data_IF_518298386565
#
_entry.id   IF_518298386565
#
_cell.length_a   1.000
_cell.length_b   1.000
_cell.length_c   1.000
_cell.angle_alpha   90.00
_cell.angle_beta   90.00
_cell.angle_gamma   90.00
#
_symmetry.space_group_name_H-M   'P 1'
#
loop_
_entity.id
_entity.type
_entity.pdbx_description
1 polymer ?
#
# COMPACT_ATOMS: atom_id res chain seq x y z
N UNK A 1 -41.81 26.02 20.69
CA UNK A 1 -40.34 26.40 20.61
C UNK A 1 -39.76 26.85 22.25
N UNK A 2 -38.40 26.61 22.67
CA UNK A 2 -38.32 26.49 23.88
C UNK A 2 -37.16 26.72 23.49
N UNK A 3 -35.87 27.94 23.76
CA UNK A 3 -34.72 28.62 23.30
C UNK A 3 -33.62 27.43 23.82
N UNK A 4 -32.71 27.45 22.88
CA UNK A 4 -31.33 26.79 22.94
C UNK A 4 -30.37 27.11 23.30
N UNK A 5 -30.16 27.70 25.02
CA UNK A 5 -29.45 28.62 25.48
C UNK A 5 -28.99 28.22 26.86
N UNK A 6 -29.26 26.74 27.45
CA UNK A 6 -29.03 26.20 28.35
C UNK A 6 -27.46 25.11 28.35
N UNK A 7 -26.99 25.13 27.61
CA UNK A 7 -26.01 23.68 27.21
C UNK A 7 -24.79 24.38 27.22
N UNK A 8 -24.84 25.89 27.26
CA UNK A 8 -23.00 26.31 27.31
C UNK A 8 -22.78 26.84 28.50
N UNK A 9 -23.76 26.64 29.25
CA UNK A 9 -23.35 27.44 30.99
C UNK A 9 -22.22 26.03 31.82
N UNK A 10 -23.42 25.11 31.34
CA UNK A 10 -22.35 23.53 31.97
C UNK A 10 -20.85 23.18 31.53
N UNK A 11 -20.84 23.58 30.72
CA UNK A 11 -19.43 23.43 30.53
C UNK A 11 -18.21 24.17 30.38
N UNK A 12 -18.86 25.48 31.10
CA UNK A 12 -17.39 26.44 31.49
C UNK A 12 -17.40 25.96 33.01
N UNK A 13 -18.45 25.63 33.65
CA UNK A 13 -18.23 24.83 34.94
C UNK A 13 -17.16 23.93 35.48
N UNK A 14 -17.06 22.95 34.49
CA UNK A 14 -16.03 21.80 34.44
C UNK A 14 -14.63 22.14 34.57
N UNK A 15 -14.52 23.42 33.75
CA UNK A 15 -12.80 23.39 33.51
C UNK A 15 -12.26 24.48 34.87
N UNK A 16 -13.15 24.78 35.54
CA UNK A 16 -12.67 25.68 36.85
C UNK A 16 -12.04 25.25 38.25
N UNK A 17 -12.63 23.98 38.28
CA UNK A 17 -12.30 23.24 39.41
C UNK A 17 -10.80 22.46 39.77
N UNK A 18 -9.94 22.59 38.57
CA UNK A 18 -8.85 22.48 38.88
C UNK A 18 -7.44 23.04 38.46
N UNK A 19 -7.59 23.98 39.11
CA UNK A 19 -6.44 24.90 39.42
C UNK A 19 -5.67 24.52 40.83
N UNK A 20 -4.90 23.66 40.28
CA UNK A 20 -3.44 23.76 41.76
C UNK A 20 -2.62 24.81 41.93
N UNK A 21 -2.17 25.56 42.84
CA UNK A 21 -1.46 26.95 43.16
C UNK A 21 0.03 25.72 42.97
N UNK A 22 0.84 27.03 41.97
CA UNK A 22 2.22 26.53 42.18
C UNK A 22 3.07 26.92 43.33
N UNK A 23 3.42 26.18 43.91
CA UNK A 23 4.53 26.93 44.72
C UNK A 23 5.91 27.48 44.40
N UNK A 24 6.37 28.32 44.70
CA UNK A 24 7.40 28.73 44.36
C UNK A 24 8.15 28.66 45.74
N UNK A 25 9.50 27.66 45.47
CA UNK A 25 10.94 27.39 46.19
C UNK A 25 11.78 27.62 45.84
N UNK A 26 12.22 28.39 46.63
CA UNK A 26 13.71 29.53 46.09
C UNK A 26 14.95 28.42 47.20
N UNK A 27 15.43 27.56 45.86
CA UNK A 27 16.51 26.90 46.51
C UNK A 27 18.01 27.55 46.19
N UNK A 28 18.68 28.14 46.89
CA UNK A 28 20.33 28.35 46.90
C UNK A 28 21.10 27.26 46.71
N UNK A 29 22.06 27.21 45.36
CA UNK A 29 23.18 26.67 45.07
C UNK A 29 23.58 25.10 45.21
N UNK A 30 23.48 24.79 44.73
CA UNK A 30 24.63 23.07 44.52
C UNK A 30 24.38 22.51 43.45
N UNK A 31 25.38 22.38 42.56
CA UNK A 31 25.58 22.13 40.41
C UNK A 31 25.50 20.86 40.60
N UNK A 32 24.34 20.00 40.58
CA UNK A 32 24.40 18.88 40.18
C UNK A 32 24.21 19.01 38.55
N UNK A 33 24.94 18.85 38.29
CA UNK A 33 24.99 17.99 36.64
C UNK A 33 24.05 16.82 36.48
N UNK A 34 22.41 17.53 36.24
CA UNK A 34 21.54 16.17 35.40
C UNK A 34 22.06 16.28 34.61
N UNK A 35 22.27 15.03 34.39
CA UNK A 35 22.93 14.10 32.88
C UNK A 35 21.11 13.78 32.33
N UNK A 36 21.10 14.93 31.30
CA UNK A 36 19.98 14.34 30.59
C UNK A 36 19.88 12.78 30.03
N UNK A 37 19.08 12.42 30.35
CA UNK A 37 19.05 11.68 29.86
C UNK A 37 18.42 10.84 28.09
N UNK A 38 19.44 10.34 27.83
CA UNK A 38 19.94 10.55 25.80
C UNK A 38 18.60 10.07 25.65
N UNK A 39 18.13 10.84 24.97
CA UNK A 39 16.75 10.66 24.34
C UNK A 39 17.67 9.25 23.21
N UNK A 40 16.61 7.64 24.07
CA UNK A 40 16.20 7.15 23.70
C UNK A 40 16.34 6.88 22.10
N UNK A 41 16.73 6.54 20.86
CA UNK A 41 16.75 6.53 19.58
C UNK A 41 15.51 5.92 19.21
N UNK A 42 13.86 6.32 19.27
CA UNK A 42 12.95 5.95 18.97
C UNK A 42 12.75 5.04 17.78
N UNK A 43 13.50 3.84 17.81
CA UNK A 43 13.25 2.71 17.20
C UNK A 43 12.63 3.36 16.23
N UNK A 44 12.41 2.83 14.45
CA UNK A 44 12.07 3.34 13.44
C UNK A 44 10.67 3.08 13.38
N UNK A 45 10.43 2.04 13.53
CA UNK A 45 9.42 1.52 13.92
C UNK A 45 8.03 2.23 15.44
N UNK A 46 8.77 2.67 15.95
CA UNK A 46 8.26 3.72 17.35
C UNK A 46 6.70 3.93 16.95
N UNK A 47 5.69 3.09 17.92
CA UNK A 47 4.22 4.21 17.92
C UNK A 47 3.49 3.05 16.63
N UNK A 48 3.87 2.46 15.36
CA UNK A 48 3.29 2.18 14.32
C UNK A 48 2.45 0.84 15.15
N UNK A 49 1.27 1.04 14.10
CA UNK A 49 0.23 -0.14 14.96
C UNK A 49 -0.23 -0.95 13.38
N UNK A 50 0.19 -0.67 12.38
CA UNK A 50 -0.62 -1.29 11.26
C UNK A 50 0.68 -1.19 10.11
N UNK A 51 0.51 -1.92 9.62
CA UNK A 51 1.70 -2.04 8.15
C UNK A 51 0.50 -2.02 6.80
N UNK A 52 0.39 -1.33 6.12
CA UNK A 52 -0.18 -1.08 4.91
C UNK A 52 0.58 -1.46 3.45
N UNK A 53 0.52 -2.06 2.76
CA UNK A 53 1.38 -2.64 1.70
C UNK A 53 0.90 -2.33 0.61
N UNK A 54 1.73 -1.76 -0.55
CA UNK A 54 1.60 -1.98 -1.88
C UNK A 54 1.73 -4.00 -2.67
N UNK A 55 1.54 -3.50 -3.71
CA UNK A 55 0.75 -5.03 -4.12
C UNK A 55 1.70 -5.52 -5.53
N UNK A 56 1.47 -5.05 -6.16
CA UNK A 56 2.08 -5.10 -7.17
C UNK A 56 3.53 -5.39 -7.59
N UNK A 57 4.28 -5.69 -7.94
CA UNK A 57 5.78 -5.63 -7.87
C UNK A 57 6.73 -5.82 -6.67
N UNK A 58 5.39 -4.93 -5.69
CA UNK A 58 5.96 -5.60 -4.25
C UNK A 58 6.24 -6.64 -3.28
N UNK A 59 4.63 -7.07 -3.82
CA UNK A 59 4.02 -8.44 -3.02
C UNK A 59 4.37 -9.46 -3.79
N UNK A 60 3.77 -9.21 -5.05
CA UNK A 60 3.69 -10.27 -5.95
C UNK A 60 4.22 -9.89 -7.60
N UNK A 61 4.72 -11.16 -8.16
CA UNK A 61 5.78 -10.80 -9.93
C UNK A 61 3.96 -10.88 -10.66
N UNK A 62 4.00 -9.70 -10.88
CA UNK A 62 3.06 -9.63 -11.74
C UNK A 62 3.44 -9.76 -13.35
N UNK A 63 4.91 -10.10 -13.49
CA UNK A 63 5.32 -10.11 -15.12
C UNK A 63 5.38 -11.24 -15.91
N UNK A 64 5.98 -11.85 -14.80
CA UNK A 64 5.99 -13.37 -15.30
C UNK A 64 4.64 -14.21 -14.46
N UNK A 65 3.88 -13.89 -13.95
CA UNK A 65 2.65 -14.40 -13.59
C UNK A 65 1.62 -13.74 -14.70
N UNK A 66 1.63 -12.80 -15.25
CA UNK A 66 0.63 -12.30 -16.06
C UNK A 66 0.82 -13.21 -17.43
N UNK A 67 2.51 -13.11 -18.12
CA UNK A 67 2.63 -13.66 -18.84
C UNK A 67 2.36 -15.09 -18.81
N UNK A 68 2.28 -16.22 -17.95
CA UNK A 68 2.18 -17.14 -17.70
C UNK A 68 0.80 -17.43 -17.66
N UNK A 69 -0.22 -16.53 -17.03
CA UNK A 69 -1.46 -17.16 -17.45
C UNK A 69 -2.27 -16.62 -18.93
N UNK A 70 -1.51 -16.06 -19.06
CA UNK A 70 -1.78 -15.27 -20.66
C UNK A 70 -1.41 -16.35 -21.78
N UNK A 71 -0.08 -16.96 -21.27
CA UNK A 71 0.38 -18.12 -22.86
C UNK A 71 -0.42 -19.16 -22.01
N UNK A 72 -1.12 -19.36 -20.60
CA UNK A 72 -1.84 -20.82 -20.43
C UNK A 72 -3.08 -20.62 -21.15
N UNK A 73 -3.93 -19.92 -21.31
CA UNK A 73 -5.04 -19.31 -22.28
C UNK A 73 -5.00 -19.66 -23.64
N UNK A 74 -3.72 -19.08 -24.39
CA UNK A 74 -4.40 -18.64 -25.97
C UNK A 74 -3.28 -19.02 -26.20
N UNK A 75 -2.03 -20.13 -26.03
CA UNK A 75 -1.27 -20.53 -26.63
C UNK A 75 -2.12 -21.94 -27.12
N UNK A 76 -3.01 -22.68 -26.21
CA UNK A 76 -4.16 -23.37 -26.73
C UNK A 76 -4.99 -23.37 -27.80
N UNK A 77 -5.13 -21.76 -28.13
CA UNK A 77 -6.01 -21.23 -28.90
C UNK A 77 -5.43 -20.87 -30.63
N UNK A 78 -3.81 -21.54 -30.22
CA UNK A 78 -3.01 -20.84 -31.71
C UNK A 78 -2.55 -19.76 -31.46
N UNK A 79 -2.56 -18.99 -30.51
CA UNK A 79 -1.67 -17.77 -30.71
C UNK A 79 -0.12 -18.04 -29.76
N UNK A 80 0.77 -17.72 -30.87
CA UNK A 80 2.21 -18.09 -30.27
C UNK A 80 2.50 -16.05 -30.25
N UNK A 81 2.99 -15.76 -28.97
CA UNK A 81 3.22 -14.39 -28.50
C UNK A 81 4.53 -14.64 -27.90
N UNK A 82 5.29 -13.18 -27.91
CA UNK A 82 6.32 -12.92 -26.53
C UNK A 82 5.56 -12.35 -25.53
N UNK A 83 4.97 -13.78 -24.44
CA UNK A 83 4.08 -13.65 -23.36
C UNK A 83 4.95 -12.74 -22.65
N UNK A 84 5.63 -12.06 -22.13
CA UNK A 84 6.54 -11.14 -21.52
C UNK A 84 6.53 -9.47 -22.20
N UNK A 85 6.33 -9.77 -23.65
CA UNK A 85 6.15 -8.44 -24.37
C UNK A 85 4.91 -7.74 -24.28
N UNK A 86 4.04 -9.19 -24.38
CA UNK A 86 2.22 -9.53 -23.96
C UNK A 86 1.90 -8.40 -22.28
N UNK A 87 2.87 -9.01 -21.42
CA UNK A 87 2.70 -8.55 -20.33
C UNK A 87 3.20 -7.43 -19.98
N UNK A 88 4.30 -6.85 -20.42
CA UNK A 88 5.36 -5.53 -20.41
C UNK A 88 4.17 -4.48 -21.25
N UNK A 89 3.62 -4.35 -22.31
CA UNK A 89 2.76 -3.83 -22.88
C UNK A 89 1.41 -3.49 -22.17
N UNK A 90 0.98 -4.73 -21.56
CA UNK A 90 -0.26 -4.52 -21.05
C UNK A 90 -0.02 -3.55 -19.59
N UNK A 91 1.08 -3.46 -18.90
CA UNK A 91 1.12 -3.04 -17.60
C UNK A 91 1.50 -1.52 -18.22
N UNK A 92 2.24 -1.32 -19.20
CA UNK A 92 2.44 -0.02 -19.95
C UNK A 92 0.93 0.86 -20.19
N UNK A 93 0.40 0.49 -20.09
CA UNK A 93 -1.23 0.99 -19.92
C UNK A 93 -1.55 1.29 -18.28
N UNK A 94 -0.88 0.67 -17.81
CA UNK A 94 -1.64 0.81 -16.34
C UNK A 94 -1.91 2.29 -15.66
N UNK A 95 -0.79 2.89 -15.88
CA UNK A 95 -0.30 5.13 -15.59
C UNK A 95 -1.49 5.65 -16.39
N UNK A 96 -1.35 5.17 -17.65
CA UNK A 96 -2.38 5.85 -18.45
C UNK A 96 -3.86 5.99 -18.55
N UNK A 97 -4.59 4.48 -17.99
CA UNK A 97 -5.21 3.80 -17.85
C UNK A 97 -5.93 4.63 -16.12
N UNK A 98 -5.23 4.49 -15.41
CA UNK A 98 -5.82 6.10 -13.70
C UNK A 98 -5.91 7.08 -14.07
N UNK A 99 -4.36 7.61 -14.92
CA UNK A 99 -5.00 8.79 -14.85
C UNK A 99 -6.29 9.70 -15.99
N UNK A 100 -6.87 8.39 -16.31
CA UNK A 100 -8.53 9.26 -16.59
C UNK A 100 -9.06 9.56 -15.91
N UNK A 101 -9.00 8.66 -14.58
CA UNK A 101 -9.92 8.47 -12.86
C UNK A 101 -9.18 9.87 -12.35
N UNK A 102 -7.74 9.75 -12.41
CA UNK A 102 -7.67 10.65 -11.23
C UNK A 102 -7.34 12.35 -11.71
N UNK A 103 -7.63 12.16 -12.82
CA UNK A 103 -8.07 13.77 -13.32
C UNK A 103 -9.53 13.69 -13.56
N UNK A 104 -10.04 13.51 -13.48
CA UNK A 104 -11.63 13.09 -13.45
C UNK A 104 -12.20 13.33 -14.62
N UNK A 105 -11.52 12.98 -15.86
CA UNK A 105 -12.36 12.53 -17.13
C UNK A 105 -13.20 11.36 -17.08
N UNK A 106 -12.66 10.53 -16.26
CA UNK A 106 -14.20 9.20 -15.93
C UNK A 106 -14.03 9.09 -14.79
N UNK A 107 -14.94 8.81 -14.43
CA UNK A 107 -15.59 8.47 -12.66
C UNK A 107 -14.69 7.32 -12.26
N UNK A 108 -14.36 7.22 -10.93
CA UNK A 108 -13.88 5.64 -10.54
C UNK A 108 -14.77 4.22 -11.38
N UNK A 109 -13.22 4.06 -11.83
CA UNK A 109 -14.23 2.43 -11.67
C UNK A 109 -12.96 1.47 -11.22
N UNK A 110 -13.30 0.35 -10.80
CA UNK A 110 -12.45 -0.96 -10.12
C UNK A 110 -11.20 -0.85 -11.37
N UNK A 111 -9.84 -1.87 -10.69
CA UNK A 111 -9.20 -2.07 -11.70
C UNK A 111 -8.94 -3.39 -12.68
N UNK A 112 -10.23 -3.78 -12.25
CA UNK A 112 -10.28 -4.96 -13.59
C UNK A 112 -10.83 -4.04 -14.76
N UNK A 113 -12.00 -3.49 -14.27
CA UNK A 113 -12.32 -2.41 -15.19
C UNK A 113 -11.47 -1.73 -16.30
N UNK A 114 -10.62 -1.30 -15.79
CA UNK A 114 -9.13 -0.33 -16.00
C UNK A 114 -8.51 -1.75 -17.02
N UNK A 115 -7.77 -2.96 -16.53
CA UNK A 115 -7.37 -3.69 -16.86
C UNK A 115 -7.55 -4.15 -18.69
N UNK A 116 -9.16 -4.32 -18.09
CA UNK A 116 -9.60 -4.85 -19.46
C UNK A 116 -10.02 -3.85 -20.32
N UNK A 117 -10.08 -2.41 -20.33
CA UNK A 117 -9.97 -1.27 -21.19
C UNK A 117 -8.39 -0.97 -21.72
N UNK A 118 -7.52 -1.51 -20.78
CA UNK A 118 -5.83 -1.79 -21.43
C UNK A 118 -5.90 -2.61 -22.27
N UNK A 119 -6.50 -3.89 -21.96
CA UNK A 119 -6.19 -5.35 -22.60
C UNK A 119 -6.87 -5.04 -24.24
N UNK A 120 -7.91 -4.29 -24.52
CA UNK A 120 -8.73 -3.78 -25.37
C UNK A 120 -7.61 -2.84 -26.27
N UNK A 121 -7.20 -2.16 -25.43
CA UNK A 121 -6.04 -1.22 -26.39
C UNK A 121 -4.56 -1.56 -26.85
N UNK A 122 -4.04 -2.90 -26.35
CA UNK A 122 -3.16 -3.86 -26.57
C UNK A 122 -3.68 -4.53 -27.82
N UNK A 123 -4.78 -5.49 -27.34
CA UNK A 123 -4.85 -7.32 -28.79
C UNK A 123 -4.40 -6.75 -30.45
N UNK A 124 -4.79 -5.42 -30.78
CA UNK A 124 -4.65 -5.39 -32.14
C UNK A 124 -2.90 -5.47 -32.23
N UNK A 125 -2.42 -4.55 -31.55
CA UNK A 125 -0.72 -5.42 -31.80
C UNK A 125 -0.45 -6.83 -31.20
N UNK A 126 -1.14 -7.36 -30.82
CA UNK A 126 -0.63 -8.81 -30.61
C UNK A 126 -1.53 -9.62 -31.11
N UNK A 127 -2.13 -9.24 -32.16
CA UNK A 127 -3.36 -9.94 -33.39
C UNK A 127 -4.54 -10.92 -32.69
N UNK A 128 -4.76 -10.11 -31.27
CA UNK A 128 -5.95 -10.62 -30.55
C UNK A 128 -7.52 -9.86 -30.90
N UNK A 129 -7.69 -9.35 -32.02
CA UNK A 129 -8.59 -8.42 -32.51
C UNK A 129 -10.17 -9.83 -32.36
N UNK A 130 -9.90 -10.89 -33.05
CA UNK A 130 -11.08 -11.72 -33.12
C UNK A 130 -11.09 -12.80 -32.15
N UNK A 131 -10.05 -12.26 -30.61
CA UNK A 131 -10.66 -13.71 -29.50
C UNK A 131 -11.75 -13.52 -28.83
N UNK A 132 -12.73 -14.71 -28.67
CA UNK A 132 -13.71 -14.37 -28.19
C UNK A 132 -13.98 -13.72 -26.67
N UNK A 133 -15.14 -12.74 -26.80
CA UNK A 133 -14.92 -11.87 -24.94
C UNK A 133 -15.41 -12.53 -24.02
N UNK A 134 -15.42 -14.02 -24.01
CA UNK A 134 -15.19 -14.61 -22.83
C UNK A 134 -14.22 -15.25 -22.35
N UNK A 135 -13.11 -15.50 -23.37
CA UNK A 135 -11.76 -15.56 -23.49
C UNK A 135 -11.08 -14.25 -22.93
N UNK A 136 -11.40 -13.30 -23.74
CA UNK A 136 -10.87 -12.06 -23.28
C UNK A 136 -11.28 -11.83 -21.98
N UNK A 137 -12.08 -11.99 -21.06
CA UNK A 137 -12.74 -11.93 -19.76
C UNK A 137 -12.14 -12.76 -18.98
N UNK A 138 -11.27 -14.12 -19.30
CA UNK A 138 -10.81 -14.71 -18.65
C UNK A 138 -9.25 -14.50 -18.70
N UNK A 139 -8.91 -13.91 -19.42
CA UNK A 139 -7.81 -13.46 -19.79
C UNK A 139 -7.24 -11.95 -18.52
N UNK A 140 -8.75 -11.21 -18.86
CA UNK A 140 -8.34 -9.97 -17.45
C UNK A 140 -8.26 -10.73 -16.26
N UNK A 141 -8.70 -11.90 -15.90
CA UNK A 141 -8.58 -12.06 -14.81
C UNK A 141 -6.90 -13.02 -14.40
N UNK A 142 -5.98 -12.77 -15.62
CA UNK A 142 -4.53 -13.12 -14.95
C UNK A 142 -4.16 -12.61 -13.94
N UNK A 143 -4.60 -10.89 -14.02
CA UNK A 143 -4.22 -10.28 -12.48
C UNK A 143 -4.52 -10.92 -11.46
N UNK A 144 -5.20 -11.63 -11.15
CA UNK A 144 -6.08 -12.36 -9.93
C UNK A 144 -5.05 -13.66 -9.61
N UNK A 145 -4.32 -13.71 -10.47
CA UNK A 145 -3.77 -15.11 -10.41
C UNK A 145 -2.09 -15.42 -10.45
N UNK A 146 -1.48 -13.64 -9.91
CA UNK A 146 0.05 -13.63 -9.38
C UNK A 146 0.65 -14.73 -8.22
N UNK A 147 1.70 -14.85 -8.42
CA UNK A 147 2.24 -15.60 -7.43
C UNK A 147 3.27 -14.45 -6.59
N UNK A 148 3.56 -14.27 -4.68
CA UNK A 148 4.61 -13.59 -4.11
C UNK A 148 5.85 -14.01 -4.72
N UNK A 149 6.20 -12.63 -4.49
CA UNK A 149 7.78 -13.43 -4.71
C UNK A 149 8.08 -14.18 -3.26
N UNK A 150 9.77 -15.14 -3.22
CA UNK A 150 10.04 -15.41 -2.17
C UNK A 150 10.01 -14.69 -0.86
N UNK A 151 9.69 -15.37 0.19
CA UNK A 151 9.31 -15.18 1.33
C UNK A 151 8.37 -14.09 1.97
N UNK A 152 7.49 -13.44 1.11
CA UNK A 152 6.40 -12.60 1.65
C UNK A 152 5.54 -13.09 2.72
N UNK A 153 5.34 -14.50 2.04
CA UNK A 153 4.17 -14.89 3.02
C UNK A 153 4.49 -15.08 3.94
N UNK A 154 5.71 -15.52 4.66
CA UNK A 154 6.54 -16.01 5.61
C UNK A 154 6.73 -14.52 6.06
N UNK A 155 7.21 -13.60 5.53
CA UNK A 155 7.41 -11.94 6.24
C UNK A 155 6.29 -11.79 6.81
N UNK A 156 4.69 -11.86 6.40
CA UNK A 156 3.82 -11.04 6.67
C UNK A 156 2.91 -11.96 7.77
N UNK A 157 3.33 -13.25 7.98
CA UNK A 157 2.87 -13.91 8.94
C UNK A 157 3.73 -14.04 10.53
N UNK A 158 5.07 -13.55 9.85
CA UNK A 158 5.44 -12.82 11.24
C UNK A 158 4.96 -11.80 11.65
N UNK A 159 5.16 -10.55 10.68
CA UNK A 159 4.52 -9.34 11.38
C UNK A 159 3.17 -9.10 11.42
N UNK A 160 1.84 -10.26 11.61
CA UNK A 160 0.98 -10.32 11.82
C UNK A 160 1.03 -10.44 13.47
N UNK A 161 1.50 -11.25 13.79
CA UNK A 161 2.06 -10.98 15.60
C UNK A 161 1.74 -9.44 16.24
N UNK A 162 2.17 -8.37 15.57
CA UNK A 162 2.33 -7.13 16.16
C UNK A 162 1.56 -6.04 15.68
N UNK A 163 1.40 -6.05 14.30
CA UNK A 163 1.08 -5.47 13.49
C UNK A 163 -0.83 -5.75 12.75
N UNK A 164 -1.22 -4.98 12.59
CA UNK A 164 -2.64 -4.81 12.01
C UNK A 164 -1.87 -5.03 10.47
N UNK A 165 -2.50 -5.83 9.91
CA UNK A 165 -1.95 -5.68 7.86
C UNK A 165 -3.20 -5.65 7.00
N UNK A 166 -2.83 -4.71 6.02
CA UNK A 166 -3.54 -4.61 4.77
C UNK A 166 -3.06 -3.98 3.66
N UNK A 167 -3.73 -4.77 2.47
CA UNK A 167 -3.05 -3.86 1.17
C UNK A 167 -3.22 -2.25 1.39
N UNK A 168 -2.75 -1.77 0.80
CA UNK A 168 -2.65 -0.26 0.01
C UNK A 168 -2.57 -0.43 -1.54
N UNK A 169 -3.78 -0.80 -1.83
CA UNK A 169 -3.20 -1.48 -3.42
C UNK A 169 -4.27 -0.82 -4.30
N UNK A 170 -3.88 -0.02 -5.58
CA UNK A 170 -4.98 0.06 -6.59
C UNK A 170 -5.46 -0.99 -7.13
N UNK A 171 -5.51 -2.12 -7.05
CA UNK A 171 -5.92 -3.23 -6.96
C UNK A 171 -7.61 -3.69 -6.40
N UNK A 172 -8.51 -4.07 -7.49
CA UNK A 172 -9.93 -4.03 -6.60
C UNK A 172 -9.84 -5.19 -5.19
N UNK A 173 -10.90 -4.36 -4.69
CA UNK A 173 -10.94 -5.36 -3.47
C UNK A 173 -11.01 -7.31 -3.56
N UNK A 174 -11.73 -7.64 -4.68
CA UNK A 174 -12.15 -9.39 -5.04
C UNK A 174 -10.51 -9.87 -5.66
N UNK A 175 -9.62 -8.73 -6.31
CA UNK A 175 -8.16 -8.77 -7.12
C UNK A 175 -7.76 -9.25 -5.19
N UNK A 176 -7.49 -8.33 -4.68
CA UNK A 176 -6.90 -8.39 -3.40
C UNK A 176 -7.34 -9.62 -2.76
N UNK A 177 -8.48 -10.19 -2.66
CA UNK A 177 -9.06 -11.37 -2.13
C UNK A 177 -8.33 -12.85 -2.52
N UNK A 178 -8.69 -12.74 -4.18
CA UNK A 178 -8.08 -13.82 -4.87
C UNK A 178 -6.25 -13.98 -4.69
N UNK A 179 -5.28 -12.91 -4.69
CA UNK A 179 -4.62 -12.68 -4.59
C UNK A 179 -3.82 -13.36 -2.79
N UNK A 180 -5.00 -12.67 -2.13
CA UNK A 180 -4.55 -13.55 -0.37
C UNK A 180 -4.95 -14.81 -0.35
N UNK A 181 -5.74 -15.28 -0.83
CA UNK A 181 -6.06 -16.90 -0.74
C UNK A 181 -4.71 -17.59 -1.79
N UNK A 182 -4.68 -17.51 -2.97
CA UNK A 182 -3.53 -17.48 -3.70
C UNK A 182 -2.27 -18.00 -2.86
N UNK A 183 -1.81 -17.03 -2.01
CA UNK A 183 -0.66 -16.75 -1.70
C UNK A 183 -0.52 -16.79 -0.07
N UNK A 184 -1.52 -16.93 0.57
CA UNK A 184 -1.87 -17.20 1.90
C UNK A 184 -1.51 -15.80 2.50
N UNK A 185 -1.78 -14.48 2.02
CA UNK A 185 -1.70 -13.57 2.82
C UNK A 185 -2.40 -12.99 4.02
N UNK A 186 -1.84 -12.76 5.07
CA UNK A 186 -2.93 -12.71 6.18
C UNK A 186 -3.60 -11.71 6.73
N UNK A 187 -4.33 -10.58 5.92
CA UNK A 187 -4.91 -9.29 5.84
C UNK A 187 -6.27 -9.62 7.08
N UNK A 188 -5.80 -8.49 7.71
CA UNK A 188 -6.59 -8.12 8.62
C UNK A 188 -7.85 -7.15 7.98
N UNK A 189 -7.21 -6.94 7.31
CA UNK A 189 -8.34 -5.56 6.01
C UNK A 189 -8.22 -5.77 4.39
N UNK A 190 -9.11 -5.56 3.50
CA UNK A 190 -8.73 -4.91 2.20
C UNK A 190 -8.80 -4.10 2.19
N UNK A 191 -7.78 -2.89 1.93
CA UNK A 191 -7.77 -1.55 1.44
C UNK A 191 -7.35 -0.84 0.46
N UNK A 192 -7.39 0.45 0.17
CA UNK A 192 -6.93 0.95 -0.77
C UNK A 192 -8.04 2.03 -2.12
N UNK A 193 -7.55 1.63 -3.04
CA UNK A 193 -8.07 2.61 -4.13
C UNK A 193 -9.84 2.39 -4.15
N UNK A 194 -10.37 1.22 -3.96
CA UNK A 194 -11.79 1.12 -3.97
C UNK A 194 -12.41 1.51 -3.06
N UNK A 195 -11.49 1.91 -1.73
CA UNK A 195 -11.97 2.20 -0.49
C UNK A 195 -12.12 3.54 -0.62
N UNK A 196 -11.01 4.12 -1.14
CA UNK A 196 -11.10 5.43 -1.17
C UNK A 196 -11.72 5.86 -2.51
N UNK A 197 -11.95 5.62 -3.27
CA UNK A 197 -12.86 5.53 -4.54
C UNK A 197 -12.04 6.46 -5.28
N UNK A 198 -10.70 6.52 -5.70
CA UNK A 198 -9.62 7.11 -6.45
C UNK A 198 -8.19 6.07 -6.34
N UNK A 199 -7.24 6.51 -7.13
CA UNK A 199 -5.97 5.36 -7.53
C UNK A 199 -4.69 6.07 -6.91
N UNK A 200 -4.33 5.47 -6.46
CA UNK A 200 -2.29 5.95 -6.04
C UNK A 200 -2.11 7.03 -7.35
N UNK A 201 -1.27 7.72 -7.09
CA UNK A 201 -0.55 8.48 -6.12
C UNK A 201 -1.56 9.34 -5.20
N UNK A 202 -2.56 9.78 -5.67
CA UNK A 202 -3.54 10.31 -4.46
C UNK A 202 -3.24 10.16 -3.03
N UNK A 203 -2.97 11.73 -2.06
CA UNK A 203 -2.86 11.32 -1.04
C UNK A 203 -3.92 10.72 -0.07
N UNK A 204 -5.76 10.56 -0.83
CA UNK A 204 -6.64 10.59 -0.02
C UNK A 204 -6.16 8.56 -0.08
N UNK A 205 -5.53 8.13 -0.62
CA UNK A 205 -6.10 6.93 -0.98
C UNK A 205 -4.91 6.15 0.50
N UNK A 206 -4.09 6.68 0.84
CA UNK A 206 -3.30 6.29 1.73
C UNK A 206 -3.81 6.86 3.10
N UNK A 207 -4.47 8.17 3.03
CA UNK A 207 -4.89 8.50 4.64
C UNK A 207 -6.55 7.75 4.70
N UNK A 208 -6.91 7.22 3.96
CA UNK A 208 -8.32 6.12 3.82
C UNK A 208 -7.88 5.15 4.52
N UNK A 209 -6.51 4.91 3.99
CA UNK A 209 -6.36 3.27 4.58
C UNK A 209 -6.26 3.15 6.06
N UNK A 210 -5.39 4.84 6.55
CA UNK A 210 -5.05 4.05 8.37
C UNK A 210 -6.71 4.83 9.24
N UNK A 211 -7.18 5.85 8.29
CA UNK A 211 -8.71 6.26 8.96
C UNK A 211 -9.56 4.97 9.18
N UNK A 212 -9.46 3.84 7.90
CA UNK A 212 -10.05 2.74 8.05
C UNK A 212 -9.77 1.40 9.35
N UNK A 213 -8.13 1.63 9.61
CA UNK A 213 -7.86 1.03 10.91
C UNK A 213 -8.22 1.82 11.90
N UNK A 214 -8.81 3.06 12.05
CA UNK A 214 -9.35 3.85 13.10
C UNK A 214 -7.64 4.06 13.83
N UNK A 215 -6.67 4.62 12.89
CA UNK A 215 -5.33 4.77 13.84
C UNK A 215 -4.98 6.55 12.99
N UNK A 216 -4.51 7.07 13.80
CA UNK A 216 -3.78 8.02 13.26
C UNK A 216 -2.47 7.74 12.11
N UNK A 217 -2.66 8.53 11.56
CA UNK A 217 -1.61 8.22 9.66
C UNK A 217 -0.39 8.52 10.16
N UNK A 218 0.43 9.14 11.49
CA UNK A 218 1.98 8.17 11.72
C UNK A 218 1.71 7.40 12.86
N UNK A 219 0.77 6.86 12.85
CA UNK A 219 1.04 4.99 13.67
C UNK A 219 0.62 4.00 12.27
N UNK A 220 0.33 4.63 11.15
CA UNK A 220 0.24 3.66 9.95
C UNK A 220 1.52 3.71 9.11
N UNK A 221 2.08 2.47 8.56
CA UNK A 221 3.54 2.55 7.81
C UNK A 221 3.12 1.88 6.62
N UNK A 222 3.75 2.85 5.19
CA UNK A 222 3.41 1.79 3.67
C UNK A 222 4.79 1.24 3.68
N UNK A 223 4.57 0.34 3.22
CA UNK A 223 5.34 -0.59 2.60
C UNK A 223 5.36 -0.72 1.59
N UNK A 224 6.39 -0.48 0.71
CA UNK A 224 6.33 -0.60 -0.60
C UNK A 224 7.69 -0.67 -1.30
N UNK A 225 8.13 -1.57 -2.90
CA UNK A 225 9.01 -1.62 -3.64
C UNK A 225 9.18 -0.43 -4.38
N UNK A 226 8.55 0.47 -4.67
CA UNK A 226 8.65 2.02 -5.22
C UNK A 226 8.67 3.09 -4.69
N UNK A 227 10.22 3.88 -4.91
CA UNK A 227 10.00 5.11 -3.99
C UNK A 227 9.15 6.18 -3.88
N UNK A 228 8.18 6.20 -5.84
CA UNK A 228 7.30 6.85 -5.74
C UNK A 228 6.16 6.75 -5.01
N UNK A 229 5.50 5.56 -4.50
CA UNK A 229 4.87 5.58 -3.45
C UNK A 229 4.76 5.58 -1.98
N UNK A 230 6.42 5.31 -1.81
CA UNK A 230 6.56 6.16 -0.76
C UNK A 230 6.92 7.28 -0.08
N UNK A 231 7.25 8.05 -1.62
CA UNK A 231 7.35 9.58 -1.23
C UNK A 231 6.08 10.09 -1.11
N UNK A 232 4.79 9.67 -1.90
CA UNK A 232 3.63 9.92 -1.57
C UNK A 232 2.80 9.61 -0.35
N UNK A 233 3.05 8.31 0.50
CA UNK A 233 2.62 7.75 1.75
C UNK A 233 3.15 8.63 2.52
N UNK A 234 4.30 9.54 2.54
CA UNK A 234 5.07 10.06 3.18
C UNK A 234 4.40 11.47 3.23
N UNK A 235 4.13 12.25 2.39
CA UNK A 235 3.19 13.40 1.79
C UNK A 235 1.85 13.04 2.54
N UNK A 236 1.02 11.50 2.79
CA UNK A 236 0.10 11.58 3.33
C UNK A 236 0.08 11.91 4.99
N UNK A 237 1.27 11.52 5.72
CA UNK A 237 1.60 11.81 6.65
C UNK A 237 1.97 10.26 7.60
N UNK A 238 2.04 9.40 6.37
CA UNK A 238 2.39 7.49 6.78
C UNK A 238 3.31 8.15 7.10
N UNK A 239 4.13 6.56 8.33
CA UNK A 239 5.68 6.37 8.12
C UNK A 239 5.76 5.37 6.98
N UNK A 240 7.29 5.13 6.27
CA UNK A 240 7.38 4.35 5.41
C UNK A 240 8.46 3.12 5.44
N UNK A 241 8.51 2.18 4.70
CA UNK A 241 9.32 0.86 4.66
C UNK A 241 9.28 0.74 3.52
N UNK A 242 11.11 0.99 3.13
CA UNK A 242 10.97 0.22 1.54
C UNK A 242 11.44 -1.22 1.48
N UNK A 243 11.55 -2.13 0.42
CA UNK A 243 11.61 -3.33 0.59
C UNK A 243 12.22 -3.46 -1.13
N UNK A 244 13.05 -4.32 -1.03
CA UNK A 244 13.91 -4.09 -2.54
C UNK A 244 13.34 -5.30 -3.43
N UNK A 245 13.11 -4.99 -4.20
CA UNK A 245 12.21 -6.06 -5.87
C UNK A 245 13.65 -5.19 -6.50
N UNK A 246 14.77 -5.97 -7.04
CA UNK A 246 15.68 -5.57 -8.33
C UNK A 246 14.76 -6.41 -9.46
N UNK A 247 14.23 -7.14 -9.45
CA UNK A 247 13.72 -8.17 -10.88
C UNK A 247 12.40 -8.07 -10.96
N UNK A 248 12.01 -6.93 -10.38
CA UNK A 248 10.23 -6.35 -10.72
C UNK A 248 10.17 -6.43 -12.42
N UNK A 249 11.30 -5.98 -12.67
CA UNK A 249 10.50 -5.52 -14.86
C UNK A 249 11.21 -6.47 -15.22
N UNK A 250 12.52 -7.39 -14.98
CA UNK A 250 13.00 -8.70 -15.28
C UNK A 250 14.41 -8.54 -14.72
N UNK A 251 15.26 -9.13 -14.67
CA UNK A 251 17.02 -8.98 -14.10
C UNK A 251 17.29 -7.79 -13.80
N UNK A 252 17.81 -7.22 -12.42
CA UNK A 252 18.39 -6.15 -12.06
C UNK A 252 17.54 -4.56 -12.43
N UNK A 253 16.53 -4.83 -12.74
CA UNK A 253 15.65 -3.50 -13.55
C UNK A 253 15.01 -2.88 -12.28
N UNK A 254 14.60 -3.28 -11.41
CA UNK A 254 13.65 -2.77 -10.03
C UNK A 254 14.72 -1.99 -9.07
N UNK A 255 13.96 -1.72 -8.69
CA UNK A 255 14.92 -1.11 -7.07
C UNK A 255 15.11 -1.63 -6.21
N UNK A 256 16.30 -1.43 -5.94
CA UNK A 256 17.52 -2.07 -5.04
C UNK A 256 17.35 -1.32 -3.65
N UNK A 257 17.46 0.30 -3.47
CA UNK A 257 17.59 0.95 -2.67
C UNK A 257 16.68 2.12 -2.94
N UNK A 258 16.28 2.90 -1.76
CA UNK A 258 15.23 3.72 -1.89
C UNK A 258 15.67 4.84 -2.65
N UNK A 259 15.23 5.80 -3.80
CA UNK A 259 15.38 6.97 -4.17
C UNK A 259 15.14 8.10 -2.95
N UNK A 260 14.52 8.13 -2.26
CA UNK A 260 13.89 8.93 -1.00
C UNK A 260 14.23 8.34 0.22
N UNK A 261 13.84 9.31 1.08
CA UNK A 261 14.04 9.51 2.65
C UNK A 261 12.97 8.47 2.85
N UNK A 262 13.32 7.44 3.64
CA UNK A 262 12.22 6.31 4.57
C UNK A 262 12.47 6.09 5.68
N UNK A 263 11.78 5.89 6.67
CA UNK A 263 12.01 5.38 8.03
C UNK A 263 12.73 4.14 8.03
N UNK A 264 12.61 3.00 7.22
CA UNK A 264 12.97 1.41 7.29
C UNK A 264 13.01 0.80 5.74
N UNK A 265 14.55 0.73 5.49
CA UNK A 265 14.69 -0.12 4.41
C UNK A 265 15.08 -1.33 4.40
N UNK A 266 14.72 -2.44 3.54
CA UNK A 266 15.59 -3.64 3.69
C UNK A 266 15.44 -4.68 2.70
N UNK A 267 15.93 -5.14 2.36
CA UNK A 267 16.34 -6.48 1.07
C UNK A 267 15.42 -6.80 0.81
N UNK A 268 14.99 -7.44 1.89
CA UNK A 268 13.63 -8.87 1.71
C UNK A 268 12.99 -8.48 2.66
N UNK A 269 11.54 -9.51 2.53
CA UNK A 269 10.46 -9.36 3.89
C UNK A 269 11.08 -9.96 5.27
N UNK A 270 11.61 -10.95 5.21
CA UNK A 270 12.73 -11.55 6.51
C UNK A 270 13.30 -10.31 7.41
N UNK A 271 13.98 -9.58 6.34
CA UNK A 271 15.21 -8.61 6.84
C UNK A 271 13.99 -7.61 7.52
N UNK A 272 12.78 -7.35 7.04
CA UNK A 272 11.66 -6.20 7.15
C UNK A 272 11.42 -6.66 8.36
N UNK A 273 10.76 -7.41 8.57
CA UNK A 273 10.03 -8.42 9.81
C UNK A 273 11.19 -8.56 10.85
N UNK A 274 12.71 -8.92 10.72
CA UNK A 274 13.48 -8.47 11.75
C UNK A 274 13.97 -6.93 12.40
N UNK A 275 13.56 -6.26 11.25
CA UNK A 275 14.15 -4.59 11.82
C UNK A 275 12.57 -3.90 12.88
N UNK A 276 11.50 -4.52 12.24
CA UNK A 276 10.24 -4.10 12.56
C UNK A 276 9.95 -4.78 13.94
N UNK A 277 10.34 -6.07 14.45
CA UNK A 277 10.15 -6.98 15.56
C UNK A 277 11.50 -6.82 16.90
N UNK A 278 12.00 -5.89 16.20
CA UNK A 278 13.13 -5.35 16.84
C UNK A 278 12.88 -4.60 18.33
#
# INVERSE_FOLDING_TARGET
MKPMNTMNRERREFFRRFALPVMAAVLTGGGFVVSRPGKAAATAAGGVKALVFDVFGTLVDWRTGVARESRALLEPLGHKLDWIAFADAWRAEYQPGMEEIRSGRIPFSRLDVIHRRMLDRIRPRFGLENVDETVLGELNMAWHKLDAWPGVAEGLKRLRGRYLLAPCSNGNISLMIDLARRNEFPWDAILGAEIAGDYKPKLRVYQVAAESLGIAHGECMMVAAHSGDLKSAAQAGLRTAHVSQPDEFGPGTGEREPKVPVDVSARNFSELADKLLA
#
